data_IF_006683471806
#
_entry.id   IF_006683471806
#
_cell.length_a   1.000
_cell.length_b   1.000
_cell.length_c   1.000
_cell.angle_alpha   90.00
_cell.angle_beta   90.00
_cell.angle_gamma   90.00
#
_symmetry.space_group_name_H-M   'P 1'
#
loop_
_entity.id
_entity.type
_entity.pdbx_description
1 polymer ?
#
# COMPACT_ATOMS: atom_id res chain seq x y z
N UNK A 1 -20.80 -35.78 -8.86
CA UNK A 1 -19.71 -35.80 -8.00
C UNK A 1 -19.90 -34.04 -7.86
N UNK A 2 -20.07 -33.61 -6.52
CA UNK A 2 -20.34 -32.21 -6.61
C UNK A 2 -18.94 -31.16 -6.74
N UNK A 3 -19.12 -30.50 -7.92
CA UNK A 3 -17.83 -29.57 -7.74
C UNK A 3 -17.48 -29.04 -6.36
N UNK A 4 -16.23 -29.09 -5.97
CA UNK A 4 -15.34 -28.43 -5.54
C UNK A 4 -14.71 -27.53 -5.90
N UNK A 5 -15.80 -26.38 -6.31
CA UNK A 5 -15.01 -25.59 -7.04
C UNK A 5 -14.58 -23.62 -5.76
N UNK A 6 -13.08 -24.26 -5.45
CA UNK A 6 -13.15 -23.03 -4.51
C UNK A 6 -13.17 -21.50 -4.60
N UNK A 7 -13.67 -21.70 -3.88
CA UNK A 7 -14.77 -20.00 -4.01
C UNK A 7 -13.20 -19.03 -3.87
N UNK A 8 -12.92 -18.46 -4.73
CA UNK A 8 -11.89 -17.30 -4.52
C UNK A 8 -12.76 -16.39 -4.49
N UNK A 9 -12.05 -15.36 -2.90
CA UNK A 9 -12.58 -14.10 -2.77
C UNK A 9 -11.81 -12.87 -3.48
N UNK A 10 -13.31 -12.40 -4.16
CA UNK A 10 -12.61 -11.35 -5.08
C UNK A 10 -12.89 -9.99 -4.30
N UNK A 11 -12.26 -8.92 -3.71
CA UNK A 11 -12.06 -7.75 -3.48
C UNK A 11 -12.13 -6.94 -3.72
N UNK A 12 -13.11 -5.93 -3.11
CA UNK A 12 -13.61 -4.81 -4.00
C UNK A 12 -12.13 -3.69 -4.17
N UNK A 13 -12.54 -2.59 -5.38
CA UNK A 13 -11.47 -1.73 -6.31
C UNK A 13 -10.72 -1.46 -5.10
N UNK A 14 -9.36 -1.09 -4.94
CA UNK A 14 -8.53 -0.58 -3.51
C UNK A 14 -7.56 0.39 -4.55
N UNK A 15 -7.67 1.26 -3.73
CA UNK A 15 -7.31 2.62 -3.65
C UNK A 15 -5.31 2.78 -2.97
N UNK A 16 -5.16 1.78 -2.62
CA UNK A 16 -4.33 1.50 -1.69
C UNK A 16 -3.18 1.77 -2.75
N UNK A 17 -3.24 1.02 -4.24
CA UNK A 17 -2.06 0.84 -4.82
C UNK A 17 -1.56 2.20 -5.57
N UNK A 18 -2.70 2.80 -5.26
CA UNK A 18 -2.46 4.30 -5.91
C UNK A 18 -1.79 4.86 -5.06
N UNK A 19 -1.64 5.08 -3.87
CA UNK A 19 -0.97 5.75 -2.76
C UNK A 19 0.38 5.34 -2.44
N UNK A 20 0.74 4.04 -2.75
CA UNK A 20 1.91 3.60 -1.97
C UNK A 20 2.77 4.00 -4.05
N UNK A 21 2.04 3.63 -4.74
CA UNK A 21 3.04 4.70 -5.93
C UNK A 21 3.66 6.48 -5.89
N UNK A 22 2.33 6.76 -5.01
CA UNK A 22 2.86 8.36 -4.52
C UNK A 22 3.85 8.20 -3.58
N UNK A 23 3.81 6.98 -2.75
CA UNK A 23 4.90 7.05 -1.56
C UNK A 23 6.51 6.76 -2.38
N UNK A 24 6.08 5.76 -3.15
CA UNK A 24 7.43 5.03 -4.09
C UNK A 24 7.84 6.56 -5.17
N UNK A 25 6.88 7.39 -5.67
CA UNK A 25 7.61 8.34 -6.26
C UNK A 25 8.52 9.29 -5.53
N UNK A 26 7.88 9.64 -4.18
CA UNK A 26 8.39 10.75 -3.58
C UNK A 26 9.90 10.01 -2.27
N UNK A 27 9.78 8.92 -2.14
CA UNK A 27 10.97 8.28 -1.84
C UNK A 27 12.02 8.01 -3.49
N UNK A 28 11.66 7.82 -4.36
CA UNK A 28 12.52 7.92 -5.74
C UNK A 28 13.24 8.80 -5.99
N UNK A 29 12.71 9.98 -5.66
CA UNK A 29 13.23 11.46 -6.06
C UNK A 29 13.62 12.13 -4.99
N UNK A 30 13.51 11.54 -3.83
CA UNK A 30 13.67 12.15 -2.21
C UNK A 30 15.39 10.93 -2.46
N UNK A 31 15.54 10.00 -2.72
CA UNK A 31 16.60 9.18 -2.27
C UNK A 31 17.61 9.90 -3.47
N UNK A 32 17.16 10.36 -4.67
CA UNK A 32 18.04 10.90 -5.91
C UNK A 32 18.73 12.13 -5.17
N UNK A 33 17.59 12.80 -5.00
CA UNK A 33 17.95 14.22 -4.49
C UNK A 33 19.05 14.24 -3.48
N UNK A 34 18.72 13.39 -2.40
CA UNK A 34 19.41 13.44 -1.48
C UNK A 34 21.39 12.78 -1.19
N UNK A 35 21.29 11.73 -2.57
CA UNK A 35 22.97 11.68 -2.70
C UNK A 35 23.50 12.60 -3.52
N UNK A 36 22.83 13.30 -4.41
CA UNK A 36 23.04 14.71 -5.12
C UNK A 36 22.88 15.84 -4.03
N UNK A 37 22.94 15.88 -2.90
CA UNK A 37 23.02 16.96 -1.73
C UNK A 37 21.88 17.97 -2.07
N UNK A 38 21.08 17.48 -2.86
CA UNK A 38 19.71 19.06 -3.11
C UNK A 38 19.00 18.74 -2.04
N UNK A 39 18.91 20.43 -1.39
CA UNK A 39 18.55 20.71 -0.15
C UNK A 39 16.87 20.05 0.18
N UNK A 40 16.31 20.07 -0.30
CA UNK A 40 14.88 19.44 -0.75
C UNK A 40 14.67 17.02 -0.34
N UNK A 41 15.85 17.06 -0.73
CA UNK A 41 16.10 15.32 -0.60
C UNK A 41 15.84 14.90 0.31
N UNK A 42 16.45 15.44 1.77
CA UNK A 42 15.74 14.57 2.83
C UNK A 42 14.23 14.82 3.16
N UNK A 43 13.52 15.60 3.23
CA UNK A 43 12.21 16.46 3.15
C UNK A 43 11.17 15.60 2.27
N UNK A 44 11.71 15.10 1.05
CA UNK A 44 10.90 14.56 -0.08
C UNK A 44 11.26 12.95 0.58
N UNK A 45 12.02 12.42 1.17
CA UNK A 45 12.17 11.14 1.46
C UNK A 45 11.55 11.09 2.94
N UNK A 46 11.65 12.09 3.60
CA UNK A 46 10.86 11.45 5.10
C UNK A 46 9.18 11.76 4.33
N UNK A 47 8.69 12.22 3.54
CA UNK A 47 7.69 12.57 3.07
C UNK A 47 6.76 11.63 2.63
N UNK A 48 7.57 10.79 1.39
CA UNK A 48 7.86 9.34 0.90
C UNK A 48 7.62 8.21 2.02
N UNK A 49 8.57 7.85 3.45
CA UNK A 49 7.89 7.22 3.91
C UNK A 49 6.66 7.46 5.18
N UNK A 50 6.88 8.84 5.77
CA UNK A 50 5.35 9.33 5.98
C UNK A 50 4.26 8.56 5.26
N UNK A 51 3.91 8.87 4.03
CA UNK A 51 2.71 8.61 3.48
C UNK A 51 2.76 6.86 3.13
N UNK A 52 3.68 6.20 3.06
CA UNK A 52 4.28 4.50 2.79
C UNK A 52 3.95 3.99 4.39
N UNK A 53 4.20 4.47 5.01
CA UNK A 53 3.51 3.95 6.83
C UNK A 53 2.10 4.61 6.65
N UNK A 54 1.64 5.42 5.94
CA UNK A 54 0.16 5.60 6.24
C UNK A 54 -0.62 4.49 5.36
N UNK A 55 -0.29 4.68 4.23
CA UNK A 55 -0.83 3.22 3.21
C UNK A 55 -0.83 2.35 3.76
N UNK A 56 0.76 1.62 4.40
CA UNK A 56 0.56 0.16 5.00
C UNK A 56 -0.30 0.08 6.44
N UNK A 57 -0.52 1.03 7.02
CA UNK A 57 -1.71 0.69 8.27
C UNK A 57 -2.80 1.14 7.76
N UNK A 58 -2.88 1.59 6.59
CA UNK A 58 -4.29 1.90 6.15
C UNK A 58 -4.84 0.56 5.30
N UNK A 59 -4.02 -0.24 4.89
CA UNK A 59 -4.47 -0.69 3.79
C UNK A 59 -4.53 -2.35 4.58
N UNK A 60 -3.80 -2.54 5.10
CA UNK A 60 -3.36 -4.12 6.24
C UNK A 60 -4.41 -3.62 7.24
N UNK A 61 -5.05 -2.62 8.12
CA UNK A 61 -6.37 -2.57 8.78
C UNK A 61 -7.72 -2.92 7.53
N UNK A 62 -7.61 -2.62 6.50
CA UNK A 62 -8.70 -3.09 5.48
C UNK A 62 -8.79 -4.30 5.63
N UNK A 63 -7.71 -5.02 4.90
CA UNK A 63 -7.55 -6.62 4.90
C UNK A 63 -7.56 -7.12 5.95
N UNK A 64 -7.04 -6.78 7.57
CA UNK A 64 -8.02 -7.39 8.53
C UNK A 64 -9.20 -7.66 8.47
N UNK A 65 -9.96 -6.17 8.63
CA UNK A 65 -11.61 -6.38 8.65
C UNK A 65 -11.93 -7.25 7.23
N UNK A 66 -11.60 -7.12 6.37
CA UNK A 66 -12.37 -8.13 5.20
C UNK A 66 -11.80 -9.75 5.42
N UNK A 67 -10.59 -9.33 6.34
CA UNK A 67 -9.99 -11.04 6.83
C UNK A 67 -11.39 -11.62 8.05
N UNK A 68 -12.15 -10.62 9.28
CA UNK A 68 -12.78 -10.94 10.27
C UNK A 68 -13.88 -10.59 9.78
N UNK A 69 -14.93 -10.13 8.54
CA UNK A 69 -15.63 -10.36 7.95
C UNK A 69 -16.53 -11.33 7.53
N UNK A 70 -15.56 -12.52 7.37
CA UNK A 70 -16.26 -14.08 7.24
C UNK A 70 -16.44 -14.15 5.37
N UNK A 71 -15.32 -12.88 4.62
CA UNK A 71 -15.50 -13.14 3.09
C UNK A 71 -14.50 -14.55 2.87
N UNK A 72 -13.76 -14.85 3.75
CA UNK A 72 -12.68 -16.09 3.36
C UNK A 72 -12.98 -17.06 3.29
N UNK A 73 -14.28 -17.22 4.11
CA UNK A 73 -15.07 -19.14 4.51
C UNK A 73 -16.17 -19.21 4.19
N UNK A 74 -17.16 -18.93 2.73
CA UNK A 74 -18.11 -19.23 2.23
C UNK A 74 -17.89 -19.77 0.88
#
# INVERSE_FOLDING_TARGET
MSQEGSNYYVPAPSTWPMTGSIALLFMGFGAAFSVNKIPAGYGMLTLGFAILFYMLFGWFRTVARESESGKFNK
#
